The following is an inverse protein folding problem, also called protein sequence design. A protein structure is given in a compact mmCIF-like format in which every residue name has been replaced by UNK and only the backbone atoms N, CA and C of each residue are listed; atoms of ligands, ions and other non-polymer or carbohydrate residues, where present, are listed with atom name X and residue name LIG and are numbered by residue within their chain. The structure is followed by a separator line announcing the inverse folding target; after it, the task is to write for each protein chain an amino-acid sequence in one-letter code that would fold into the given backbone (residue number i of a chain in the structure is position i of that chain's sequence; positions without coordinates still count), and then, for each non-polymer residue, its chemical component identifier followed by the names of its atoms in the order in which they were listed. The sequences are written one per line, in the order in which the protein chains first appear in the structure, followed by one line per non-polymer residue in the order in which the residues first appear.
data_IF_633729599395
#
_entry.id   IF_633729599395
#
_cell.length_a   1.000
_cell.length_b   1.000
_cell.length_c   1.000
_cell.angle_alpha   90.00
_cell.angle_beta   90.00
_cell.angle_gamma   90.00
#
_symmetry.space_group_name_H-M   'P 1'
#
loop_
_entity.id
_entity.type
_entity.pdbx_description
1 polymer ?
#
# COMPACT_ATOMS: atom_id res chain seq x y z
N UNK A 1 -30.67 41.46 -19.26
CA UNK A 1 -31.58 40.98 -20.00
C UNK A 1 -31.91 39.69 -20.24
N UNK A 2 -32.95 38.68 -20.25
CA UNK A 2 -33.67 37.47 -21.28
C UNK A 2 -33.93 37.59 -22.50
N UNK A 3 -34.50 38.87 -22.44
CA UNK A 3 -35.64 39.64 -23.65
C UNK A 3 -35.32 41.08 -23.67
N UNK A 4 -35.79 41.73 -25.04
CA UNK A 4 -35.76 43.13 -24.58
C UNK A 4 -37.57 43.25 -25.48
N UNK A 5 -38.29 44.44 -25.07
CA UNK A 5 -39.41 44.81 -25.80
C UNK A 5 -39.91 46.23 -25.41
N UNK A 6 -40.60 46.92 -26.69
CA UNK A 6 -40.38 48.50 -26.64
C UNK A 6 -41.08 48.50 -24.91
N UNK A 7 -41.27 49.54 -24.46
CA UNK A 7 -41.08 50.09 -22.69
C UNK A 7 -41.06 51.84 -22.38
N UNK A 8 -41.00 52.42 -23.95
CA UNK A 8 -40.72 54.08 -23.54
C UNK A 8 -41.72 54.65 -24.36
N UNK A 9 -42.25 55.23 -23.88
CA UNK A 9 -43.44 56.84 -24.76
C UNK A 9 -44.82 55.41 -25.21
N UNK A 10 -44.80 54.17 -24.02
CA UNK A 10 -46.00 53.20 -24.63
C UNK A 10 -47.39 53.39 -24.64
N UNK A 11 -48.07 53.79 -25.41
CA UNK A 11 -49.49 54.13 -25.38
C UNK A 11 -50.20 53.08 -24.53
N UNK A 12 -51.38 53.21 -23.62
CA UNK A 12 -52.08 51.90 -23.08
C UNK A 12 -53.60 52.77 -22.84
N UNK A 13 -54.25 51.49 -22.33
CA UNK A 13 -55.29 52.18 -21.85
C UNK A 13 -55.19 52.80 -19.81
N UNK A 14 -55.95 54.00 -19.67
CA UNK A 14 -55.54 54.03 -18.43
C UNK A 14 -56.91 54.44 -17.42
N UNK A 15 -56.60 54.12 -15.74
CA UNK A 15 -57.99 54.55 -15.40
C UNK A 15 -58.87 55.63 -15.67
N UNK A 16 -60.20 55.64 -15.23
CA UNK A 16 -61.13 56.38 -15.67
C UNK A 16 -61.66 56.44 -17.17
N UNK A 17 -61.57 55.41 -17.85
CA UNK A 17 -61.77 54.87 -19.43
C UNK A 17 -60.78 55.63 -20.43
N UNK A 18 -59.97 56.38 -20.30
CA UNK A 18 -58.76 56.93 -20.60
C UNK A 18 -57.58 55.96 -21.14
N UNK A 19 -57.06 56.90 -22.19
CA UNK A 19 -55.60 56.20 -22.41
C UNK A 19 -54.57 57.16 -22.17
N UNK A 20 -52.85 56.86 -22.25
CA UNK A 20 -51.89 57.42 -21.55
C UNK A 20 -51.24 56.77 -21.97
N UNK A 21 -49.79 57.66 -21.91
CA UNK A 21 -47.82 57.01 -22.39
C UNK A 21 -47.72 56.46 -20.71
N UNK A 22 -47.01 55.36 -21.20
CA UNK A 22 -46.34 54.73 -19.59
C UNK A 22 -44.52 54.57 -20.20
N UNK A 23 -44.15 54.36 -19.37
CA UNK A 23 -42.35 54.31 -19.66
C UNK A 23 -41.84 53.29 -18.47
N UNK A 24 -40.84 52.31 -19.00
CA UNK A 24 -40.60 51.51 -18.13
C UNK A 24 -40.29 50.09 -18.47
N UNK A 25 -39.75 49.36 -17.74
CA UNK A 25 -39.40 47.68 -17.99
C UNK A 25 -41.17 47.29 -17.71
N UNK A 26 -41.68 47.49 -16.70
CA UNK A 26 -43.23 47.55 -17.01
C UNK A 26 -44.03 47.67 -17.76
N UNK A 27 -43.75 48.52 -19.02
CA UNK A 27 -44.56 48.68 -20.21
C UNK A 27 -43.94 47.72 -21.45
N UNK A 28 -42.66 47.31 -21.41
CA UNK A 28 -42.31 45.97 -21.88
C UNK A 28 -42.62 44.77 -21.15
N UNK A 29 -42.89 44.16 -20.49
CA UNK A 29 -43.58 43.02 -19.74
C UNK A 29 -44.99 42.51 -20.56
N UNK A 30 -45.93 43.15 -20.88
CA UNK A 30 -47.09 43.26 -21.64
C UNK A 30 -47.01 42.67 -22.70
N UNK A 31 -45.88 43.34 -23.94
CA UNK A 31 -45.33 43.19 -24.63
C UNK A 31 -44.95 41.70 -25.17
N UNK A 32 -43.65 41.19 -24.19
CA UNK A 32 -43.45 39.88 -23.89
C UNK A 32 -44.76 38.80 -23.72
N UNK A 33 -45.29 39.20 -22.66
CA UNK A 33 -46.75 38.17 -22.17
C UNK A 33 -47.77 38.31 -23.31
N UNK A 34 -47.82 39.11 -23.88
CA UNK A 34 -49.23 39.08 -25.09
C UNK A 34 -48.45 37.81 -26.26
N UNK A 35 -46.78 38.00 -26.63
CA UNK A 35 -46.22 37.09 -28.01
C UNK A 35 -46.24 35.40 -26.95
N UNK A 36 -46.05 35.74 -25.50
CA UNK A 36 -46.42 34.24 -25.19
C UNK A 36 -47.88 34.01 -24.92
N UNK A 37 -48.90 34.75 -25.06
CA UNK A 37 -50.21 34.38 -25.06
C UNK A 37 -50.31 33.85 -26.75
N UNK A 38 -50.19 34.16 -27.35
CA UNK A 38 -50.31 34.11 -28.83
C UNK A 38 -49.37 32.94 -28.88
N UNK A 39 -48.13 32.70 -28.84
CA UNK A 39 -47.50 30.83 -29.01
C UNK A 39 -48.78 29.46 -28.24
N UNK A 40 -48.86 30.28 -26.96
CA UNK A 40 -49.84 29.26 -26.38
C UNK A 40 -51.04 29.11 -27.10
N UNK A 41 -51.91 30.40 -27.31
CA UNK A 41 -53.14 30.30 -28.49
C UNK A 41 -52.71 29.14 -29.82
N UNK A 42 -51.44 29.46 -30.17
CA UNK A 42 -51.05 28.82 -31.41
C UNK A 42 -50.85 26.99 -30.75
N UNK A 43 -50.80 26.74 -29.68
CA UNK A 43 -50.98 25.21 -29.44
C UNK A 43 -49.52 24.64 -28.80
N UNK A 44 -48.37 26.12 -27.57
CA UNK A 44 -47.95 26.11 -27.52
C UNK A 44 -47.55 25.75 -25.90
N UNK A 45 -47.52 24.73 -25.56
CA UNK A 45 -48.25 24.96 -24.09
C UNK A 45 -47.26 24.28 -22.34
N UNK A 46 -45.76 24.39 -23.15
CA UNK A 46 -45.24 24.05 -22.45
C UNK A 46 -44.19 25.70 -22.21
N UNK A 47 -44.34 25.80 -21.10
CA UNK A 47 -43.92 27.13 -20.42
C UNK A 47 -42.37 27.18 -21.44
N UNK A 48 -41.71 26.39 -21.11
CA UNK A 48 -40.03 26.06 -21.66
C UNK A 48 -39.96 26.02 -22.91
N UNK A 49 -41.02 25.50 -23.93
CA UNK A 49 -40.77 25.80 -25.75
C UNK A 49 -41.58 26.96 -25.80
N UNK A 50 -42.61 27.73 -24.88
CA UNK A 50 -42.81 29.50 -25.04
C UNK A 50 -41.75 30.32 -25.13
N UNK A 51 -40.66 29.82 -23.76
CA UNK A 51 -39.67 30.70 -22.86
C UNK A 51 -38.63 31.03 -24.67
N UNK A 52 -38.30 29.53 -25.11
CA UNK A 52 -37.18 29.05 -25.92
C UNK A 52 -37.64 29.91 -27.39
N UNK A 53 -39.20 29.61 -27.69
CA UNK A 53 -39.20 30.38 -28.89
C UNK A 53 -39.81 31.81 -28.78
N UNK A 54 -40.25 32.29 -28.03
CA UNK A 54 -39.50 33.95 -27.69
C UNK A 54 -37.98 33.93 -27.80
N UNK A 55 -37.20 33.44 -27.08
CA UNK A 55 -35.66 33.92 -27.04
C UNK A 55 -35.25 33.31 -28.38
N UNK A 56 -35.27 32.53 -29.11
CA UNK A 56 -34.74 32.22 -30.53
C UNK A 56 -35.51 32.91 -32.04
N UNK A 57 -36.50 33.47 -31.85
CA UNK A 57 -37.44 34.01 -32.87
C UNK A 57 -36.88 35.58 -32.50
N UNK A 58 -36.01 35.83 -31.32
CA UNK A 58 -36.19 37.63 -31.15
C UNK A 58 -35.41 38.23 -32.31
N UNK A 59 -35.64 39.30 -32.54
CA UNK A 59 -34.65 40.02 -33.52
C UNK A 59 -33.60 40.52 -32.44
N UNK A 60 -32.64 39.91 -33.00
CA UNK A 60 -31.12 40.42 -32.36
C UNK A 60 -30.62 41.59 -32.52
N UNK A 61 -30.77 42.54 -31.20
CA UNK A 61 -30.10 43.73 -31.19
C UNK A 61 -28.50 43.98 -30.75
N UNK A 62 -28.11 44.79 -31.25
CA UNK A 62 -26.87 45.34 -30.76
C UNK A 62 -26.01 44.28 -31.47
N UNK A 63 -24.59 43.70 -30.32
CA UNK A 63 -23.53 42.81 -30.47
C UNK A 63 -24.27 41.67 -30.97
N UNK A 64 -23.72 40.46 -31.88
CA UNK A 64 -24.58 39.70 -32.49
C UNK A 64 -24.60 38.62 -31.36
N UNK A 65 -25.64 37.92 -31.69
CA UNK A 65 -26.15 36.71 -30.38
C UNK A 65 -26.73 37.41 -29.25
N UNK A 66 -26.73 36.80 -27.73
CA UNK A 66 -26.95 37.30 -26.26
C UNK A 66 -25.84 38.38 -26.10
N UNK A 67 -25.85 39.49 -25.36
CA UNK A 67 -25.91 40.71 -25.02
C UNK A 67 -26.21 40.96 -23.81
N UNK A 68 -25.38 41.71 -22.80
CA UNK A 68 -26.23 42.05 -21.61
C UNK A 68 -27.21 43.17 -21.68
N UNK A 69 -27.27 43.91 -22.66
CA UNK A 69 -28.45 44.68 -22.63
C UNK A 69 -29.84 44.66 -23.56
N UNK A 70 -29.53 43.85 -24.45
CA UNK A 70 -30.90 43.34 -25.01
C UNK A 70 -31.24 41.93 -25.42
N UNK A 71 -30.49 41.61 -24.24
CA UNK A 71 -30.50 39.81 -24.12
C UNK A 71 -30.44 39.04 -25.83
N UNK A 72 -31.13 38.23 -25.99
CA UNK A 72 -31.38 37.42 -27.11
C UNK A 72 -32.20 38.44 -28.29
N UNK A 73 -32.42 39.55 -28.03
CA UNK A 73 -32.66 40.40 -28.85
C UNK A 73 -34.35 40.72 -28.40
N UNK A 74 -35.17 41.93 -29.40
CA UNK A 74 -36.31 42.13 -29.14
C UNK A 74 -37.36 40.77 -29.69
N UNK A 75 -38.09 41.15 -28.75
CA UNK A 75 -39.88 39.63 -28.86
C UNK A 75 -40.37 40.27 -30.13
N UNK A 76 -40.24 39.49 -31.14
CA UNK A 76 -41.20 39.81 -32.61
C UNK A 76 -42.03 38.70 -32.96
N UNK A 77 -43.45 38.62 -32.60
CA UNK A 77 -44.65 38.03 -32.35
C UNK A 77 -44.11 37.28 -33.69
N UNK A 78 -44.57 37.90 -35.14
CA UNK A 78 -44.18 37.54 -36.40
C UNK A 78 -43.20 36.02 -36.58
N UNK A 79 -41.77 36.69 -36.13
CA UNK A 79 -40.83 35.43 -36.21
C UNK A 79 -41.49 34.55 -35.25
N UNK A 80 -41.57 34.61 -33.93
CA UNK A 80 -42.16 33.23 -32.76
C UNK A 80 -43.33 32.56 -33.54
N UNK A 81 -44.61 32.66 -34.04
CA UNK A 81 -45.28 32.08 -34.61
C UNK A 81 -45.28 31.32 -35.67
N UNK A 82 -44.08 32.05 -36.51
CA UNK A 82 -43.49 31.49 -37.81
C UNK A 82 -42.04 30.46 -38.08
N UNK A 83 -41.72 30.91 -36.73
CA UNK A 83 -40.29 29.83 -36.08
C UNK A 83 -40.56 28.60 -36.55
N UNK A 84 -39.71 27.87 -37.51
CA UNK A 84 -39.89 26.59 -37.94
C UNK A 84 -38.96 25.58 -36.74
N UNK A 85 -37.79 25.96 -36.26
CA UNK A 85 -37.08 25.14 -35.50
C UNK A 85 -37.86 24.62 -33.87
N UNK A 86 -37.45 23.30 -33.97
CA UNK A 86 -38.19 22.62 -32.73
C UNK A 86 -37.44 23.14 -31.69
N UNK A 87 -38.12 23.20 -30.28
CA UNK A 87 -37.13 23.57 -29.06
C UNK A 87 -36.43 22.58 -29.51
N UNK A 88 -35.19 23.14 -28.32
CA UNK A 88 -34.09 22.05 -28.19
C UNK A 88 -34.51 21.15 -26.85
N UNK A 89 -34.50 19.74 -27.19
CA UNK A 89 -35.13 18.63 -26.38
C UNK A 89 -34.06 17.51 -25.70
N UNK A 90 -32.91 18.49 -26.40
CA UNK A 90 -31.25 17.43 -26.17
C UNK A 90 -30.78 17.75 -24.98
N UNK A 91 -30.83 16.82 -23.74
CA UNK A 91 -30.42 17.04 -22.51
C UNK A 91 -28.64 16.96 -22.82
N UNK A 92 -27.88 18.20 -21.84
CA UNK A 92 -26.72 18.19 -21.38
C UNK A 92 -25.96 16.62 -20.93
N UNK A 93 -24.72 16.74 -21.39
CA UNK A 93 -23.76 15.46 -20.59
C UNK A 93 -22.84 15.89 -19.97
N UNK A 94 -22.80 15.34 -18.64
CA UNK A 94 -21.84 15.57 -17.30
C UNK A 94 -21.11 15.07 -17.49
N UNK A 95 -19.25 15.52 -17.55
CA UNK A 95 -18.24 14.42 -17.32
C UNK A 95 -17.59 14.96 -15.77
N UNK A 96 -17.37 13.83 -14.97
CA UNK A 96 -16.24 13.72 -13.61
C UNK A 96 -15.09 13.46 -13.98
N UNK A 97 -14.03 14.43 -13.81
CA UNK A 97 -12.55 14.14 -13.75
C UNK A 97 -12.45 14.22 -12.10
N UNK A 98 -11.62 13.11 -11.63
CA UNK A 98 -10.91 13.34 -10.55
C UNK A 98 -9.31 12.93 -10.69
N UNK A 99 -8.77 14.21 -9.45
CA UNK A 99 -7.50 14.25 -9.48
C UNK A 99 -6.66 13.66 -8.13
N UNK A 100 -6.05 13.03 -7.70
CA UNK A 100 -5.55 12.70 -6.61
C UNK A 100 -4.39 11.61 -6.89
N UNK A 101 -3.64 11.09 -5.50
CA UNK A 101 -2.54 10.02 -5.73
C UNK A 101 -3.18 8.77 -5.93
N UNK A 102 -3.57 8.04 -6.70
CA UNK A 102 -4.07 6.96 -7.34
C UNK A 102 -3.22 5.91 -6.76
N UNK A 103 -3.78 5.10 -6.07
CA UNK A 103 -3.15 3.68 -5.60
C UNK A 103 -3.91 2.61 -6.61
N UNK A 104 -3.99 1.19 -5.69
CA UNK A 104 -4.63 -0.02 -6.32
C UNK A 104 -5.97 0.10 -6.39
N UNK A 105 -6.85 -0.72 -7.07
CA UNK A 105 -8.26 -0.89 -7.26
C UNK A 105 -9.28 0.50 -6.65
N UNK A 106 -8.37 1.84 -7.71
CA UNK A 106 -9.25 2.65 -7.58
C UNK A 106 -9.33 3.71 -5.93
N UNK A 107 -8.25 3.45 -5.42
CA UNK A 107 -8.24 3.90 -4.41
C UNK A 107 -6.96 4.99 -4.72
N UNK A 108 -7.38 6.12 -3.53
CA UNK A 108 -6.53 7.39 -3.19
C UNK A 108 -6.00 7.72 -1.73
N UNK A 109 -4.57 7.74 -2.47
CA UNK A 109 -3.84 7.85 -0.94
C UNK A 109 -3.57 9.43 -0.56
N UNK A 110 -4.72 10.35 -1.14
CA UNK A 110 -4.46 11.82 -0.75
C UNK A 110 -5.47 11.87 -0.62
N UNK A 111 -6.50 13.37 -0.60
CA UNK A 111 -7.79 14.04 -1.14
C UNK A 111 -7.52 14.10 -2.54
N UNK A 112 -9.19 14.28 -2.92
CA UNK A 112 -9.36 13.96 -4.56
C UNK A 112 -10.08 15.59 -5.05
N UNK A 113 -9.18 16.19 -5.57
CA UNK A 113 -9.89 17.06 -6.50
C UNK A 113 -11.06 16.58 -7.83
N UNK A 114 -12.06 17.50 -7.38
CA UNK A 114 -13.33 16.88 -8.80
C UNK A 114 -13.87 18.27 -9.24
N UNK A 115 -13.43 17.71 -10.88
CA UNK A 115 -13.81 18.81 -11.58
C UNK A 115 -15.04 17.79 -12.66
N UNK A 116 -16.31 19.15 -12.94
CA UNK A 116 -17.25 19.16 -13.39
C UNK A 116 -17.45 19.16 -14.41
N UNK A 117 -17.56 18.82 -16.07
CA UNK A 117 -17.46 19.68 -16.64
C UNK A 117 -18.68 19.06 -17.64
N UNK A 118 -19.69 19.97 -18.50
CA UNK A 118 -20.62 19.51 -19.17
C UNK A 118 -20.58 20.11 -20.30
N UNK A 119 -21.31 18.93 -21.54
CA UNK A 119 -21.23 19.51 -22.86
C UNK A 119 -22.99 19.25 -23.39
N UNK A 120 -23.25 20.54 -24.22
CA UNK A 120 -24.68 20.46 -24.79
C UNK A 120 -24.18 20.26 -26.32
N UNK A 121 -25.37 19.60 -27.03
CA UNK A 121 -25.35 18.75 -28.30
C UNK A 121 -24.92 20.17 -29.09
N UNK A 122 -24.43 19.75 -30.37
CA UNK A 122 -24.18 20.74 -31.40
C UNK A 122 -25.80 21.38 -31.98
N UNK A 123 -25.51 22.90 -31.95
CA UNK A 123 -27.32 23.84 -32.18
C UNK A 123 -27.83 23.70 -30.91
N UNK A 124 -27.82 22.77 -29.60
CA UNK A 124 -28.28 23.25 -28.77
C UNK A 124 -28.49 24.69 -27.73
N UNK A 125 -28.70 24.75 -26.70
CA UNK A 125 -29.09 25.90 -26.02
C UNK A 125 -27.74 26.30 -24.97
N UNK A 126 -26.84 25.32 -25.02
CA UNK A 126 -25.60 25.30 -23.98
C UNK A 126 -25.97 24.91 -22.80
N UNK A 127 -25.40 24.43 -22.10
CA UNK A 127 -25.08 23.96 -20.30
C UNK A 127 -25.82 25.39 -19.61
N UNK A 128 -26.57 25.49 -18.98
CA UNK A 128 -26.87 26.45 -18.20
C UNK A 128 -26.36 25.86 -16.61
N UNK A 129 -26.30 25.21 -16.07
CA UNK A 129 -26.12 24.61 -14.79
C UNK A 129 -25.32 23.13 -14.76
N UNK A 130 -24.52 23.03 -13.30
CA UNK A 130 -24.28 21.52 -13.02
C UNK A 130 -23.90 22.05 -11.62
N UNK A 131 -24.93 20.72 -11.42
CA UNK A 131 -25.26 20.37 -9.54
C UNK A 131 -24.18 19.44 -9.13
N UNK A 132 -24.19 18.86 -7.62
CA UNK A 132 -23.75 18.03 -7.43
C UNK A 132 -24.19 17.31 -6.33
N UNK A 133 -23.70 15.86 -5.77
CA UNK A 133 -24.48 15.54 -4.22
C UNK A 133 -23.56 14.74 -3.89
N UNK A 134 -23.05 14.50 -2.69
CA UNK A 134 -22.25 13.97 -1.91
C UNK A 134 -23.21 12.83 -1.16
N UNK A 135 -24.10 12.85 -0.70
CA UNK A 135 -25.13 12.63 0.11
C UNK A 135 -26.12 11.39 -0.28
N UNK A 136 -26.05 10.96 -1.86
CA UNK A 136 -26.54 9.84 -2.52
C UNK A 136 -27.82 10.83 -3.32
N UNK A 137 -28.15 12.26 -3.63
CA UNK A 137 -29.22 13.05 -4.08
C UNK A 137 -30.32 13.46 -3.42
N UNK A 138 -29.39 13.77 -2.12
CA UNK A 138 -30.64 14.44 -1.17
C UNK A 138 -30.28 15.74 -0.96
N UNK A 139 -29.16 16.43 -0.78
CA UNK A 139 -28.72 17.82 -1.16
C UNK A 139 -27.74 17.99 -2.25
N UNK A 140 -28.33 18.68 -3.25
CA UNK A 140 -28.03 19.16 -4.35
C UNK A 140 -27.22 20.65 -4.27
N UNK A 141 -25.86 20.85 -4.79
CA UNK A 141 -24.72 22.04 -4.74
C UNK A 141 -25.02 22.65 -6.04
N UNK A 142 -24.51 23.62 -6.26
CA UNK A 142 -24.24 24.27 -7.31
C UNK A 142 -22.79 24.25 -7.79
N UNK A 143 -22.20 23.49 -9.11
CA UNK A 143 -21.06 23.49 -8.89
C UNK A 143 -20.59 25.19 -9.56
N UNK A 144 -19.55 25.34 -9.38
CA UNK A 144 -18.90 26.88 -9.75
C UNK A 144 -17.48 27.24 -9.41
N UNK A 145 -16.72 25.82 -9.22
CA UNK A 145 -15.09 26.14 -9.06
C UNK A 145 -15.09 24.32 -8.77
N UNK A 146 -13.69 23.85 -9.03
CA UNK A 146 -13.40 22.52 -8.50
C UNK A 146 -13.52 22.32 -7.19
N UNK A 147 -13.80 21.70 -6.43
CA UNK A 147 -13.12 20.81 -4.82
C UNK A 147 -12.76 19.40 -5.00
N UNK A 148 -12.84 19.50 -2.95
CA UNK A 148 -11.78 18.80 -2.47
C UNK A 148 -12.95 17.73 -2.06
N UNK A 149 -12.98 16.79 -2.47
CA UNK A 149 -12.58 15.18 -1.58
C UNK A 149 -12.11 14.92 -0.69
N UNK A 150 -12.43 15.14 0.90
CA UNK A 150 -10.86 14.68 1.84
C UNK A 150 -11.22 13.58 2.98
N UNK A 151 -12.47 13.17 2.72
CA UNK A 151 -13.32 12.46 3.89
C UNK A 151 -12.85 10.98 3.01
N UNK A 152 -12.37 10.23 4.40
CA UNK A 152 -11.91 8.74 4.25
C UNK A 152 -13.27 7.95 3.99
N UNK A 153 -12.97 6.62 3.28
CA UNK A 153 -13.91 5.81 2.54
C UNK A 153 -14.54 5.88 1.45
N UNK A 154 -15.46 5.18 1.12
CA UNK A 154 -16.25 5.27 0.01
C UNK A 154 -17.25 6.06 -0.10
N UNK A 155 -17.03 7.20 -0.92
CA UNK A 155 -17.60 8.61 -1.39
C UNK A 155 -18.57 8.80 -2.65
N UNK A 156 -19.94 8.53 -2.13
CA UNK A 156 -20.70 8.56 -3.50
C UNK A 156 -20.84 10.11 -3.86
N UNK A 157 -20.35 10.67 -5.35
CA UNK A 157 -20.36 11.65 -6.12
C UNK A 157 -21.65 10.94 -7.12
N UNK A 158 -22.66 12.18 -7.04
CA UNK A 158 -23.54 12.13 -8.06
C UNK A 158 -23.52 13.61 -8.62
N UNK A 159 -23.49 13.76 -10.33
CA UNK A 159 -23.15 15.26 -10.76
C UNK A 159 -24.94 15.35 -11.57
N UNK A 160 -25.08 16.52 -11.74
CA UNK A 160 -26.07 16.37 -12.81
C UNK A 160 -25.79 17.91 -13.60
N UNK A 161 -26.33 17.95 -15.20
CA UNK A 161 -26.67 18.92 -15.53
C UNK A 161 -27.91 19.65 -16.41
N UNK A 162 -28.60 20.80 -16.56
CA UNK A 162 -29.00 21.45 -17.08
C UNK A 162 -28.44 22.22 -18.29
N UNK A 163 -29.38 22.63 -19.17
CA UNK A 163 -29.30 23.19 -20.39
C UNK A 163 -30.47 24.93 -20.15
N UNK A 164 -30.25 25.65 -21.36
CA UNK A 164 -30.70 26.60 -20.96
C UNK A 164 -31.85 26.52 -21.23
N UNK A 165 -32.26 25.28 -21.91
CA UNK A 165 -33.38 24.82 -22.69
C UNK A 165 -34.22 24.42 -21.22
N UNK A 166 -33.78 24.18 -20.26
CA UNK A 166 -34.43 23.17 -19.05
C UNK A 166 -33.94 21.72 -19.27
N UNK A 167 -33.94 20.91 -20.10
CA UNK A 167 -33.98 19.38 -20.46
C UNK A 167 -32.75 19.10 -19.13
N UNK A 168 -32.88 18.56 -19.01
CA UNK A 168 -31.82 17.38 -17.95
C UNK A 168 -31.56 16.46 -18.43
N UNK A 169 -30.45 16.22 -17.88
CA UNK A 169 -29.20 15.01 -18.42
C UNK A 169 -30.10 13.55 -18.12
N UNK A 170 -31.31 13.23 -17.01
CA UNK A 170 -31.84 12.22 -17.18
C UNK A 170 -30.92 12.06 -15.53
N UNK A 171 -30.94 10.57 -15.22
CA UNK A 171 -30.10 9.87 -14.20
C UNK A 171 -28.72 10.49 -14.39
N UNK A 172 -27.95 11.12 -12.87
CA UNK A 172 -27.30 11.39 -12.90
C UNK A 172 -25.95 11.18 -12.90
N UNK A 173 -24.75 11.29 -13.86
CA UNK A 173 -23.53 10.93 -14.25
C UNK A 173 -23.21 10.87 -12.11
N UNK A 174 -22.29 9.52 -12.22
CA UNK A 174 -22.15 8.91 -10.65
C UNK A 174 -20.38 8.52 -11.02
N UNK A 175 -19.83 8.83 -9.57
CA UNK A 175 -18.28 8.11 -9.34
C UNK A 175 -18.25 8.06 -8.08
N UNK A 176 -17.63 6.57 -7.62
CA UNK A 176 -17.23 6.49 -6.36
C UNK A 176 -15.81 6.77 -5.78
N UNK A 177 -15.56 7.95 -5.04
CA UNK A 177 -14.17 8.17 -5.26
C UNK A 177 -14.20 7.43 -3.41
N UNK A 178 -12.99 6.31 -3.47
CA UNK A 178 -12.83 5.47 -2.57
C UNK A 178 -10.98 6.88 -2.05
N UNK A 179 -11.16 6.69 -0.52
CA UNK A 179 -9.55 7.41 -0.04
C UNK A 179 -9.74 6.93 1.05
N UNK A 180 -8.58 6.71 1.18
CA UNK A 180 -7.33 6.22 2.14
C UNK A 180 -6.31 6.89 2.29
N UNK A 181 -5.79 7.22 3.31
CA UNK A 181 -4.90 8.22 3.45
C UNK A 181 -4.07 7.83 4.95
N UNK A 182 -4.80 6.66 5.87
CA UNK A 182 -4.12 5.73 7.04
C UNK A 182 -3.21 4.87 6.14
N UNK A 183 -1.86 4.71 7.21
CA UNK A 183 -0.95 3.95 6.98
C UNK A 183 -1.78 2.43 7.66
N UNK A 184 -0.92 1.29 6.79
CA UNK A 184 -1.40 -0.07 7.76
C UNK A 184 -1.44 -0.49 9.09
N UNK A 185 -2.25 -1.26 9.65
CA UNK A 185 -1.42 -1.18 11.22
C UNK A 185 -0.29 -2.37 11.33
N UNK A 186 0.48 -1.71 12.14
CA UNK A 186 1.67 -2.05 12.64
C UNK A 186 2.01 -4.33 12.14
N UNK A 187 2.99 -4.11 10.88
CA UNK A 187 3.51 -5.45 10.71
C UNK A 187 3.62 -6.69 12.48
N UNK A 188 2.63 -7.99 12.16
CA UNK A 188 3.29 -8.70 13.28
C UNK A 188 4.12 -9.39 12.86
N UNK A 189 5.91 -9.82 13.35
CA UNK A 189 6.61 -10.47 13.24
C UNK A 189 6.16 -11.59 14.28
N UNK A 190 6.80 -12.60 14.21
CA UNK A 190 6.77 -13.85 15.39
C UNK A 190 7.99 -15.10 14.27
N UNK A 191 8.82 -15.39 15.37
CA UNK A 191 9.46 -17.01 15.17
C UNK A 191 8.62 -17.77 15.08
N UNK A 192 8.46 -18.70 13.81
CA UNK A 192 7.39 -19.22 13.56
C UNK A 192 8.02 -20.79 13.85
N UNK A 193 8.86 -20.82 14.18
CA UNK A 193 9.81 -22.35 14.16
C UNK A 193 11.05 -22.14 14.50
N UNK A 194 11.91 -22.97 14.89
CA UNK A 194 13.70 -22.88 15.07
C UNK A 194 13.83 -23.66 16.58
N UNK A 195 14.90 -24.29 16.47
CA UNK A 195 15.19 -25.34 17.66
C UNK A 195 16.00 -24.31 18.95
N UNK A 196 15.20 -23.78 19.85
CA UNK A 196 16.07 -23.19 20.85
C UNK A 196 17.16 -24.20 21.66
N UNK A 197 18.09 -23.43 21.61
CA UNK A 197 19.66 -23.98 22.18
C UNK A 197 19.43 -23.53 23.78
N UNK A 198 20.89 -23.07 24.02
CA UNK A 198 21.24 -22.30 25.47
C UNK A 198 21.31 -20.81 25.01
N UNK A 199 20.94 -20.46 25.89
CA UNK A 199 21.02 -18.56 26.44
C UNK A 199 20.61 -18.42 25.25
N UNK A 200 19.51 -18.25 24.99
CA UNK A 200 18.88 -17.71 23.65
C UNK A 200 19.14 -17.73 22.25
N UNK A 201 20.54 -19.12 21.82
CA UNK A 201 21.09 -18.80 20.75
C UNK A 201 19.64 -20.08 19.68
N UNK A 202 19.15 -19.96 18.45
CA UNK A 202 18.80 -20.94 18.38
C UNK A 202 19.84 -21.74 17.41
N UNK A 203 19.38 -23.21 17.15
CA UNK A 203 20.76 -24.14 16.97
C UNK A 203 19.97 -24.79 15.06
N UNK A 204 19.27 -24.15 14.87
CA UNK A 204 18.70 -24.45 13.49
C UNK A 204 18.37 -23.59 12.60
N UNK A 205 17.65 -23.28 11.35
CA UNK A 205 17.23 -22.57 10.65
C UNK A 205 16.07 -21.85 11.81
N UNK A 206 15.87 -20.29 11.80
CA UNK A 206 14.77 -20.01 11.81
C UNK A 206 14.09 -19.52 10.91
N UNK A 207 12.46 -19.79 11.10
CA UNK A 207 11.38 -19.53 10.08
C UNK A 207 10.80 -18.19 10.52
N UNK A 208 10.59 -17.12 10.19
CA UNK A 208 9.79 -16.02 10.52
C UNK A 208 8.87 -16.15 9.63
N UNK A 209 7.56 -15.91 10.18
CA UNK A 209 6.28 -15.64 10.03
C UNK A 209 5.66 -14.25 10.48
N UNK A 210 5.07 -13.64 9.31
CA UNK A 210 4.80 -11.74 9.27
C UNK A 210 3.03 -11.68 8.85
N UNK A 211 2.66 -10.94 9.44
CA UNK A 211 1.15 -10.56 8.78
C UNK A 211 0.60 -9.26 9.18
N UNK A 212 0.22 -8.70 8.46
CA UNK A 212 -0.76 -7.02 9.52
C UNK A 212 -2.46 -7.58 9.14
N UNK A 213 -3.04 -5.90 9.22
CA UNK A 213 -4.18 -5.89 8.56
C UNK A 213 -4.25 -4.27 8.38
N UNK A 214 -5.37 -3.70 7.54
CA UNK A 214 -5.49 -2.10 7.59
C UNK A 214 -6.47 -1.95 8.70
N UNK A 215 -6.55 -0.58 8.66
CA UNK A 215 -7.94 -0.15 9.41
C UNK A 215 -8.98 -0.47 8.83
N UNK A 216 -10.33 -0.08 9.58
CA UNK A 216 -11.45 -0.79 9.57
C UNK A 216 -12.03 0.45 8.23
N UNK A 217 -12.59 -0.51 6.83
CA UNK A 217 -13.35 1.04 5.79
C UNK A 217 -11.98 1.26 4.90
N UNK A 218 -11.06 1.22 5.44
CA UNK A 218 -9.59 1.33 4.57
C UNK A 218 -9.48 0.67 3.33
N UNK A 219 -8.60 0.83 2.52
CA UNK A 219 -7.91 0.58 0.99
C UNK A 219 -7.55 -1.09 1.22
N UNK A 220 -7.50 -1.74 2.23
CA UNK A 220 -7.06 -3.11 3.01
C UNK A 220 -4.83 -3.41 2.77
N UNK A 221 -4.62 -4.37 2.88
CA UNK A 221 -3.17 -4.60 2.75
C UNK A 221 -2.75 -4.72 1.30
N UNK A 222 -2.05 -4.20 0.70
CA UNK A 222 -1.16 -4.43 -0.66
C UNK A 222 -0.50 -5.44 -0.51
N UNK A 223 0.65 -5.48 0.01
CA UNK A 223 2.08 -6.29 0.17
C UNK A 223 2.33 -5.76 1.98
N UNK A 224 3.54 -7.26 2.29
CA UNK A 224 4.35 -6.29 3.18
C UNK A 224 5.37 -7.01 2.60
N UNK A 225 6.61 -6.16 3.37
CA UNK A 225 8.09 -6.09 2.98
C UNK A 225 8.80 -6.35 4.07
N UNK A 226 10.02 -6.83 3.76
CA UNK A 226 11.11 -7.27 5.23
C UNK A 226 12.55 -6.86 4.30
N UNK A 227 13.29 -6.31 5.25
CA UNK A 227 14.70 -5.83 5.29
C UNK A 227 15.62 -6.46 6.22
N UNK A 228 16.23 -7.31 5.72
CA UNK A 228 17.53 -8.20 6.53
C UNK A 228 18.86 -6.95 6.96
N UNK A 229 18.82 -5.97 5.99
CA UNK A 229 19.74 -4.68 6.26
C UNK A 229 19.73 -3.56 7.11
N UNK A 230 19.36 -3.41 7.88
CA UNK A 230 18.58 -2.15 9.02
C UNK A 230 17.81 -1.12 8.06
N UNK A 231 16.98 -1.68 7.00
CA UNK A 231 16.22 -0.87 5.73
C UNK A 231 17.02 -0.35 4.60
N UNK A 232 18.09 -0.70 4.34
CA UNK A 232 18.89 -0.38 3.18
C UNK A 232 18.44 -1.35 2.05
N UNK A 233 17.58 -1.89 2.01
CA UNK A 233 16.78 -2.57 0.98
C UNK A 233 15.67 -3.90 1.09
N UNK A 234 14.46 -3.58 0.82
CA UNK A 234 13.23 -4.02 0.75
C UNK A 234 13.06 -5.32 -0.01
N UNK A 235 12.68 -6.57 0.79
CA UNK A 235 11.94 -7.19 -0.22
C UNK A 235 10.39 -7.63 -0.27
N UNK A 236 9.70 -7.75 -0.80
CA UNK A 236 8.45 -8.31 -0.86
C UNK A 236 8.22 -9.81 -0.09
N UNK A 237 7.91 -9.94 1.14
CA UNK A 237 7.27 -11.27 2.06
C UNK A 237 6.47 -12.34 1.25
N UNK A 238 7.19 -13.48 0.82
CA UNK A 238 6.05 -14.77 0.46
C UNK A 238 6.20 -15.52 1.49
N UNK A 239 5.63 -15.75 2.19
CA UNK A 239 5.57 -16.83 3.83
C UNK A 239 5.91 -18.07 3.24
N UNK A 240 7.37 -18.34 3.31
CA UNK A 240 7.87 -18.20 4.81
C UNK A 240 9.31 -17.55 4.37
N UNK A 241 9.86 -16.33 5.62
CA UNK A 241 10.94 -16.33 5.61
C UNK A 241 11.98 -17.49 6.62
N UNK A 242 12.74 -17.72 5.83
CA UNK A 242 13.76 -18.55 6.51
C UNK A 242 15.36 -18.25 6.53
N UNK A 243 15.68 -18.12 7.89
CA UNK A 243 16.86 -17.60 7.97
C UNK A 243 17.97 -18.82 8.03
N UNK A 244 19.32 -19.11 7.54
CA UNK A 244 19.47 -20.09 7.97
C UNK A 244 21.39 -19.59 8.34
N UNK A 245 21.91 -18.24 8.03
CA UNK A 245 23.22 -18.02 8.25
C UNK A 245 23.62 -17.94 9.52
N UNK A 246 24.49 -18.25 10.08
CA UNK A 246 24.83 -18.24 11.82
C UNK A 246 25.19 -16.26 11.84
N UNK A 247 24.97 -15.87 12.98
CA UNK A 247 25.13 -14.60 13.55
C UNK A 247 23.52 -13.72 14.34
N UNK A 248 23.84 -12.64 14.56
CA UNK A 248 22.94 -11.92 14.86
C UNK A 248 22.28 -11.30 14.03
N UNK A 249 20.94 -11.46 14.33
CA UNK A 249 19.67 -11.10 13.37
C UNK A 249 18.55 -10.15 13.09
N UNK A 250 18.68 -8.89 12.47
CA UNK A 250 17.78 -8.19 12.85
C UNK A 250 16.56 -7.93 11.37
N UNK A 251 15.59 -8.60 11.39
CA UNK A 251 14.60 -8.57 10.40
C UNK A 251 13.75 -7.47 10.95
N UNK A 252 13.56 -6.60 10.04
CA UNK A 252 12.72 -5.36 9.97
C UNK A 252 11.66 -5.66 8.72
N UNK A 253 10.37 -5.27 9.05
CA UNK A 253 9.38 -5.85 8.37
C UNK A 253 7.86 -4.07 8.21
N UNK A 254 7.17 -4.14 6.66
CA UNK A 254 6.36 -3.22 7.21
C UNK A 254 5.68 -3.15 6.14
N UNK A 255 4.21 -2.86 5.82
CA UNK A 255 3.08 -3.28 5.12
C UNK A 255 3.03 -1.68 4.00
N UNK A 256 2.47 -2.24 3.11
CA UNK A 256 1.76 -1.14 2.30
C UNK A 256 0.60 -1.31 1.79
N UNK A 257 -0.46 -0.47 1.97
CA UNK A 257 -2.02 -0.45 2.06
C UNK A 257 -2.26 -0.73 0.40
N UNK A 258 -3.41 -0.48 -0.33
CA UNK A 258 -3.70 -0.67 -1.41
C UNK A 258 -4.32 1.28 -2.39
N UNK A 259 -4.02 1.84 -0.90
CA UNK A 259 -4.29 3.35 -1.40
C UNK A 259 -2.65 3.80 -1.71
N UNK A 260 -1.58 3.17 -1.35
CA UNK A 260 -0.10 3.71 -1.28
C UNK A 260 0.32 4.37 -0.11
N UNK A 261 -0.16 3.95 1.09
CA UNK A 261 0.36 4.33 2.35
C UNK A 261 1.17 3.19 2.49
N UNK A 262 2.58 3.55 3.40
CA UNK A 262 3.38 2.83 4.07
C UNK A 262 3.44 2.94 5.27
N UNK A 263 3.76 1.68 5.86
CA UNK A 263 3.95 1.52 7.71
C UNK A 263 5.11 2.10 8.06
N UNK A 264 4.62 3.33 8.41
CA UNK A 264 6.11 3.92 9.63
C UNK A 264 5.73 4.31 10.93
N UNK A 265 7.02 3.80 11.65
CA UNK A 265 8.19 3.38 11.33
C UNK A 265 7.83 1.60 11.19
N UNK A 266 8.80 1.39 10.58
CA UNK A 266 8.73 -0.37 10.36
C UNK A 266 9.11 -0.90 11.74
N UNK A 267 8.78 -2.05 11.67
CA UNK A 267 8.90 -3.02 13.21
C UNK A 267 9.88 -3.93 12.82
N UNK A 268 10.78 -4.48 14.16
CA UNK A 268 11.99 -5.17 14.31
C UNK A 268 11.62 -6.46 14.98
N UNK A 269 12.05 -7.58 14.75
CA UNK A 269 12.49 -8.81 15.35
C UNK A 269 13.59 -9.02 15.34
N UNK A 270 14.34 -9.16 16.17
CA UNK A 270 15.86 -9.66 16.48
C UNK A 270 15.95 -11.32 17.38
N UNK A 271 17.19 -11.82 16.71
CA UNK A 271 17.46 -13.42 17.03
C UNK A 271 19.03 -13.27 17.23
N UNK A 272 19.38 -14.80 17.50
CA UNK A 272 20.74 -14.90 17.14
C UNK A 272 20.84 -16.41 16.62
N UNK A 273 21.60 -17.04 15.96
CA UNK A 273 21.24 -17.90 15.67
C UNK A 273 22.57 -18.57 15.40
N UNK A 274 22.92 -19.99 16.20
CA UNK A 274 24.09 -20.17 15.95
C UNK A 274 23.54 -22.32 15.78
N UNK A 275 24.35 -22.39 14.80
CA UNK A 275 24.36 -24.07 14.06
C UNK A 275 25.24 -24.79 14.23
N UNK A 276 26.47 -24.11 13.99
CA UNK A 276 27.83 -24.59 13.97
C UNK A 276 28.58 -24.91 14.92
N UNK A 277 29.12 -26.35 15.41
CA UNK A 277 30.08 -26.58 16.76
C UNK A 277 30.76 -25.95 16.72
N UNK A 278 31.76 -25.68 17.48
CA UNK A 278 33.06 -25.64 17.38
C UNK A 278 33.89 -26.43 16.36
N UNK A 279 35.31 -25.24 16.18
CA UNK A 279 36.17 -25.71 15.38
C UNK A 279 37.19 -26.55 16.49
N UNK A 280 37.59 -27.37 16.64
CA UNK A 280 38.18 -27.98 17.10
C UNK A 280 40.01 -28.69 16.22
N UNK A 281 40.99 -28.58 16.64
CA UNK A 281 42.00 -29.66 16.85
C UNK A 281 42.56 -30.38 17.91
N UNK A 282 42.98 -31.48 17.52
CA UNK A 282 43.93 -32.51 18.92
C UNK A 282 45.08 -33.32 18.14
N UNK A 283 45.77 -33.05 18.52
CA UNK A 283 47.44 -33.64 18.27
C UNK A 283 48.65 -34.12 18.67
N UNK A 284 49.03 -35.24 19.03
CA UNK A 284 49.12 -35.74 19.94
C UNK A 284 50.87 -35.91 19.12
N UNK A 285 52.03 -36.04 20.07
CA UNK A 285 53.30 -36.05 19.83
C UNK A 285 54.10 -37.47 20.35
N UNK A 286 54.90 -38.26 20.43
CA UNK A 286 54.58 -38.71 18.91
C UNK A 286 53.20 -39.61 18.71
N UNK A 287 53.21 -39.18 16.60
CA UNK A 287 51.61 -39.59 16.54
C UNK A 287 52.13 -40.93 16.34
N UNK A 288 53.01 -41.59 16.27
CA UNK A 288 53.34 -43.02 15.72
C UNK A 288 54.83 -43.55 16.63
N UNK A 289 55.02 -44.23 17.11
CA UNK A 289 55.66 -45.20 17.37
C UNK A 289 56.62 -46.23 17.22
N UNK A 290 57.83 -46.93 16.82
CA UNK A 290 58.18 -48.21 16.64
C UNK A 290 58.17 -48.99 17.86
N UNK A 291 58.06 -50.40 17.17
CA UNK A 291 57.76 -51.63 18.77
C UNK A 291 59.05 -51.11 19.63
N UNK A 292 58.16 -51.02 20.89
CA UNK A 292 58.24 -50.69 22.18
C UNK A 292 58.27 -52.28 22.94
N UNK A 293 59.30 -52.40 23.94
CA UNK A 293 59.48 -53.26 25.00
C UNK A 293 57.98 -52.94 25.69
N UNK A 294 56.88 -54.63 25.98
CA UNK A 294 55.72 -54.34 26.98
C UNK A 294 56.33 -54.14 27.94
N UNK A 295 55.39 -52.72 28.91
CA UNK A 295 55.44 -52.48 29.81
C UNK A 295 56.55 -50.84 29.65
N UNK A 296 56.83 -50.69 28.74
CA UNK A 296 57.76 -49.33 28.37
C UNK A 296 56.57 -48.16 28.97
N UNK A 297 56.46 -47.45 29.85
CA UNK A 297 55.74 -46.28 29.91
C UNK A 297 56.87 -45.23 28.71
N UNK A 298 55.49 -44.37 28.95
CA UNK A 298 55.84 -43.18 27.01
C UNK A 298 54.78 -41.99 27.07
N UNK A 299 55.75 -41.17 27.23
CA UNK A 299 54.89 -39.55 27.47
C UNK A 299 54.93 -39.41 26.44
N UNK A 300 52.94 -38.96 26.12
CA UNK A 300 52.48 -39.07 25.16
C UNK A 300 52.36 -37.01 25.60
N UNK A 301 52.71 -35.89 24.27
CA UNK A 301 51.71 -34.66 24.38
C UNK A 301 51.41 -34.41 23.41
N UNK A 302 49.99 -34.00 24.05
CA UNK A 302 48.71 -33.89 23.37
C UNK A 302 48.35 -32.41 23.01
N UNK A 303 48.34 -31.74 21.84
CA UNK A 303 47.95 -30.02 21.64
C UNK A 303 46.80 -29.96 20.74
N UNK A 304 45.21 -29.10 21.56
CA UNK A 304 43.84 -29.08 20.52
C UNK A 304 44.28 -27.46 20.93
N UNK A 305 43.24 -27.05 20.20
CA UNK A 305 42.95 -26.24 20.46
C UNK A 305 41.08 -26.17 20.06
N UNK A 306 40.32 -24.87 20.44
CA UNK A 306 39.18 -25.20 20.18
C UNK A 306 38.82 -23.51 20.29
N UNK A 307 37.84 -23.37 19.40
CA UNK A 307 36.86 -21.91 18.37
C UNK A 307 35.65 -21.70 18.33
N UNK A 308 35.08 -21.06 18.50
CA UNK A 308 33.55 -20.72 18.39
C UNK A 308 33.48 -19.42 17.68
N UNK A 309 33.55 -18.91 16.10
CA UNK A 309 33.53 -17.21 16.09
C UNK A 309 32.02 -16.79 16.33
N UNK A 310 30.64 -17.47 16.79
CA UNK A 310 29.70 -16.51 16.38
C UNK A 310 29.00 -17.00 18.04
N UNK A 311 28.85 -17.92 18.14
CA UNK A 311 28.40 -18.06 19.78
C UNK A 311 29.07 -18.00 20.94
N UNK A 312 30.92 -18.28 20.54
CA UNK A 312 31.65 -18.13 21.41
C UNK A 312 31.78 -19.48 22.33
N UNK A 313 32.17 -19.77 22.93
CA UNK A 313 33.11 -21.07 23.79
C UNK A 313 32.29 -21.18 25.43
N UNK A 314 31.13 -22.24 25.48
CA UNK A 314 30.64 -22.57 27.14
C UNK A 314 31.46 -22.89 27.21
N UNK A 315 32.16 -22.54 28.60
CA UNK A 315 32.96 -23.12 29.50
C UNK A 315 34.04 -23.56 28.90
N UNK A 316 34.59 -24.85 29.82
CA UNK A 316 36.07 -25.60 29.54
C UNK A 316 35.95 -26.47 28.91
N UNK A 317 36.76 -26.78 27.83
CA UNK A 317 37.04 -28.08 26.69
C UNK A 317 37.17 -29.07 27.76
N UNK A 318 36.80 -30.50 27.27
CA UNK A 318 37.70 -32.00 27.88
C UNK A 318 38.50 -32.39 27.41
N UNK A 319 39.11 -33.32 27.89
CA UNK A 319 40.06 -33.79 26.58
C UNK A 319 40.28 -35.02 27.65
N UNK A 320 39.63 -36.48 27.02
CA UNK A 320 39.60 -37.76 27.81
C UNK A 320 40.67 -38.55 26.71
N UNK A 321 41.68 -39.19 27.30
CA UNK A 321 42.12 -40.32 27.01
C UNK A 321 41.44 -41.94 27.02
N UNK A 322 41.41 -42.13 25.96
CA UNK A 322 40.79 -43.53 25.92
C UNK A 322 41.83 -44.60 24.79
N UNK A 323 41.93 -45.88 25.92
CA UNK A 323 42.44 -46.77 24.42
C UNK A 323 41.60 -47.49 23.56
N UNK A 324 42.33 -47.92 22.50
CA UNK A 324 41.46 -48.37 21.21
C UNK A 324 40.51 -49.65 21.75
N UNK A 325 40.69 -49.74 22.88
CA UNK A 325 39.59 -51.13 23.45
C UNK A 325 38.25 -50.36 24.15
N UNK A 326 38.78 -49.33 24.43
CA UNK A 326 37.36 -48.37 25.13
C UNK A 326 37.66 -49.27 26.95
N UNK A 327 38.53 -49.92 27.31
CA UNK A 327 38.50 -50.44 28.30
C UNK A 327 39.18 -49.40 29.38
N UNK A 328 40.19 -48.68 29.28
CA UNK A 328 41.11 -47.36 29.76
C UNK A 328 40.48 -46.57 29.46
N UNK A 329 40.32 -45.29 30.37
CA UNK A 329 39.57 -44.02 30.31
C UNK A 329 39.95 -42.92 31.37
N UNK A 330 41.04 -42.10 30.73
CA UNK A 330 41.36 -40.93 32.12
C UNK A 330 41.12 -39.62 31.42
N UNK A 331 40.11 -39.10 32.04
CA UNK A 331 39.37 -37.61 32.19
C UNK A 331 41.06 -36.66 32.27
N UNK A 332 41.60 -36.29 31.52
CA UNK A 332 42.46 -35.11 31.16
C UNK A 332 41.86 -33.51 31.62
N UNK A 333 40.85 -33.50 32.10
CA UNK A 333 40.11 -31.67 32.80
C UNK A 333 40.44 -31.17 31.48
N UNK A 334 40.38 -30.03 31.65
CA UNK A 334 39.79 -28.96 30.94
C UNK A 334 41.45 -28.34 29.94
N UNK A 335 42.49 -29.28 30.05
CA UNK A 335 43.57 -28.58 29.34
C UNK A 335 43.83 -29.01 28.04
N UNK A 336 43.75 -28.07 26.89
CA UNK A 336 44.03 -27.80 25.70
C UNK A 336 45.33 -28.58 25.33
N UNK A 337 46.33 -28.50 26.37
CA UNK A 337 47.68 -29.69 26.36
C UNK A 337 48.26 -29.75 27.13
N UNK A 338 48.88 -30.90 27.01
CA UNK A 338 49.21 -31.19 28.53
C UNK A 338 50.46 -32.49 27.91
N UNK A 339 50.67 -33.45 28.86
CA UNK A 339 51.61 -34.82 28.43
C UNK A 339 51.34 -36.07 29.70
N UNK A 340 50.73 -36.76 28.80
CA UNK A 340 50.11 -37.85 29.65
C UNK A 340 51.44 -39.31 29.53
N UNK A 341 51.87 -40.18 30.67
CA UNK A 341 52.24 -41.11 30.43
C UNK A 341 51.47 -42.46 30.15
N UNK A 342 51.92 -42.92 28.62
CA UNK A 342 50.79 -44.17 28.33
C UNK A 342 51.81 -45.39 28.26
N UNK A 343 51.34 -46.52 28.58
CA UNK A 343 52.10 -48.01 28.63
C UNK A 343 52.12 -48.61 27.05
N UNK A 344 53.13 -48.85 26.26
CA UNK A 344 53.49 -50.10 25.59
C UNK A 344 52.66 -51.43 26.01
N UNK A 345 51.31 -51.54 25.70
CA UNK A 345 50.84 -52.57 26.65
C UNK A 345 50.33 -53.77 25.55
N UNK A 346 50.12 -55.01 25.47
CA UNK A 346 49.52 -56.26 24.70
C UNK A 346 48.57 -56.94 25.64
N UNK A 347 47.50 -57.33 25.09
CA UNK A 347 46.43 -58.27 25.36
C UNK A 347 46.35 -59.46 24.92
N UNK A 348 46.92 -60.04 25.12
CA UNK A 348 47.26 -61.55 24.81
C UNK A 348 48.21 -61.87 23.22
N UNK A 349 47.54 -62.56 22.09
CA UNK A 349 48.35 -62.63 20.97
C UNK A 349 48.48 -61.38 19.98
N UNK A 350 48.05 -60.22 20.44
CA UNK A 350 47.96 -58.81 19.55
C UNK A 350 49.44 -58.67 19.46
N UNK A 351 49.44 -58.68 18.20
CA UNK A 351 50.93 -58.05 17.49
C UNK A 351 50.51 -56.57 16.88
N UNK A 352 49.60 -56.40 16.74
CA UNK A 352 49.40 -55.07 15.85
C UNK A 352 49.90 -53.63 16.33
N UNK A 353 49.69 -53.75 17.97
CA UNK A 353 49.95 -52.37 19.04
C UNK A 353 49.06 -51.95 19.35
N UNK A 354 49.11 -50.86 20.22
CA UNK A 354 48.33 -50.21 20.68
C UNK A 354 47.98 -48.57 20.71
N UNK A 355 46.83 -48.38 20.01
CA UNK A 355 46.37 -46.57 19.90
C UNK A 355 45.64 -46.23 21.29
N UNK A 356 45.93 -45.01 21.48
CA UNK A 356 45.68 -44.35 22.25
C UNK A 356 45.01 -42.90 21.60
N UNK A 357 43.88 -42.50 22.38
CA UNK A 357 43.23 -41.71 21.28
C UNK A 357 42.88 -40.68 22.40
N UNK A 358 43.57 -39.46 22.46
CA UNK A 358 43.07 -38.12 23.24
C UNK A 358 41.75 -37.42 22.29
N UNK A 359 40.74 -37.40 22.95
CA UNK A 359 39.57 -37.14 22.38
C UNK A 359 39.26 -36.07 22.93
N UNK A 360 39.42 -34.71 22.57
CA UNK A 360 39.01 -33.52 23.00
C UNK A 360 37.34 -33.14 22.01
N UNK A 361 36.31 -32.73 23.44
CA UNK A 361 35.74 -32.00 23.27
C UNK A 361 35.06 -30.56 23.31
N UNK A 362 34.43 -29.89 22.94
CA UNK A 362 33.99 -28.61 23.23
C UNK A 362 32.92 -28.09 23.02
N UNK A 363 31.79 -27.63 23.75
CA UNK A 363 30.65 -26.63 23.39
C UNK A 363 30.63 -25.58 23.25
N UNK A 364 29.75 -24.65 22.42
CA UNK A 364 29.63 -23.50 21.93
C UNK A 364 28.74 -22.63 22.98
N UNK A 365 28.19 -21.37 23.11
CA UNK A 365 27.43 -20.94 23.87
C UNK A 365 25.40 -21.11 23.58
N UNK A 366 25.77 -21.49 22.02
CA UNK A 366 24.52 -21.95 21.28
C UNK A 366 24.10 -23.19 21.52
N UNK A 367 24.82 -24.30 22.28
CA UNK A 367 25.12 -25.77 22.96
C UNK A 367 25.56 -26.75 21.99
N UNK A 368 25.96 -26.42 21.10
CA UNK A 368 26.28 -27.16 19.43
C UNK A 368 27.42 -27.79 20.32
N UNK A 369 27.87 -29.19 19.98
CA UNK A 369 29.10 -30.20 20.48
C UNK A 369 29.83 -30.29 19.68
N UNK A 370 31.25 -29.94 19.46
CA UNK A 370 32.50 -30.42 18.75
C UNK A 370 33.10 -31.15 19.54
N UNK A 371 33.66 -32.41 18.28
CA UNK A 371 34.36 -33.58 18.91
C UNK A 371 35.63 -33.73 18.21
N UNK A 372 36.90 -33.95 18.36
CA UNK A 372 38.10 -34.30 17.52
C UNK A 372 38.63 -35.62 18.44
N UNK A 373 39.56 -35.87 17.53
CA UNK A 373 40.11 -37.40 18.17
C UNK A 373 41.86 -37.28 17.57
N UNK A 374 42.89 -36.90 18.42
CA UNK A 374 43.73 -37.03 18.58
C UNK A 374 44.56 -38.24 18.89
N UNK A 375 45.57 -39.22 17.80
CA UNK A 375 46.13 -40.63 17.97
C UNK A 375 47.36 -40.54 18.09
N UNK A 376 47.48 -41.51 18.81
CA UNK A 376 49.25 -41.66 19.05
C UNK A 376 48.74 -43.92 19.10
N UNK A 377 49.78 -44.06 18.06
CA UNK A 377 49.48 -45.64 17.80
C UNK A 377 51.09 -46.03 18.08
N UNK A 378 51.30 -47.03 19.19
CA UNK A 378 52.45 -47.27 20.21
C UNK A 378 52.56 -49.08 19.61
N UNK A 379 53.05 -49.07 18.37
CA UNK A 379 53.79 -50.68 18.05
C UNK A 379 54.25 -51.19 19.78
N UNK A 380 53.91 -52.91 19.86
CA UNK A 380 54.70 -53.67 20.73
C UNK A 380 55.46 -54.84 20.15
N UNK A 381 56.33 -55.57 20.96
CA UNK A 381 56.88 -56.86 20.53
C UNK A 381 56.02 -57.83 21.23
#
# INVERSE_FOLDING_TARGET
SELAAPGVDTYSTAMGGGYGYITGTSASSPHVAGVAALLIASGLTSSVDVRHRLRDSAEDLGAAGWDSQFGKGMVNASLAINFSEPPDQSAPTTTVSLNGTLGNFDWYGSDVEVTLTAVDNPGGDGVAEIRYSLDGGGIWQLYTSPFIISTEGSNLLLARSWDNAGNDEGPPAFKTVKIDKTMPNPTTLVVRTGTMGNNGWYVSNVVVDMWTTDNPGGSGVDRVEYSLNGGGSWQTYSPFLTITADGYHTVLARAWDNAGNVEEPAVSLTFKLDQTPPTLTETTVPAAMKRQQSGTMINVSYNGTAADPVSGLDGPTNTVLIDEYGVFSQDLGSGLSGTVSVEAWCQGNDQDGRSYIFRLTARDLAGNEGVVDGITTILHH
#
